data_IF_900678454743
#
_entry.id   IF_900678454743
#
_cell.length_a   1.000
_cell.length_b   1.000
_cell.length_c   1.000
_cell.angle_alpha   90.00
_cell.angle_beta   90.00
_cell.angle_gamma   90.00
#
_symmetry.space_group_name_H-M   'P 1'
#
loop_
_entity.id
_entity.type
_entity.pdbx_description
1 polymer ?
#
# COMPACT_ATOMS: atom_id res chain seq x y z
N UNK A 1 -20.37 -7.32 15.42
CA UNK A 1 -21.07 -6.47 15.60
C UNK A 1 -23.06 -6.96 15.52
N UNK A 2 -23.80 -6.87 15.73
CA UNK A 2 -25.06 -6.77 14.61
C UNK A 2 -25.35 -5.88 14.37
N UNK A 3 -26.00 -5.03 13.39
CA UNK A 3 -26.21 -3.96 12.33
C UNK A 3 -26.83 -2.84 13.31
N UNK A 4 -28.06 -3.49 14.23
CA UNK A 4 -28.79 -2.85 15.40
C UNK A 4 -27.82 -2.18 16.52
N UNK A 5 -26.80 -2.27 16.63
CA UNK A 5 -25.52 -2.44 17.77
C UNK A 5 -25.27 -1.29 16.97
N UNK A 6 -24.35 -1.38 15.82
CA UNK A 6 -23.84 -0.35 14.85
C UNK A 6 -24.01 1.12 15.07
N UNK A 7 -25.38 0.52 14.50
CA UNK A 7 -26.40 2.09 14.78
C UNK A 7 -26.61 2.93 15.66
N UNK A 8 -26.53 1.85 16.80
CA UNK A 8 -26.71 2.40 18.26
C UNK A 8 -25.40 3.32 18.43
N UNK A 9 -24.61 3.04 18.04
CA UNK A 9 -23.64 3.85 18.33
C UNK A 9 -22.95 4.40 17.11
N UNK A 10 -23.42 4.43 16.22
CA UNK A 10 -23.86 5.68 15.03
C UNK A 10 -24.38 7.01 15.98
N UNK A 11 -25.56 6.56 16.49
CA UNK A 11 -26.23 7.45 16.65
C UNK A 11 -25.78 8.25 17.69
N UNK A 12 -25.30 7.51 18.87
CA UNK A 12 -24.76 8.05 20.13
C UNK A 12 -23.47 9.10 20.03
N UNK A 13 -22.59 8.99 18.87
CA UNK A 13 -21.49 9.65 18.27
C UNK A 13 -22.16 10.62 17.54
N UNK A 14 -22.83 10.83 17.37
CA UNK A 14 -24.15 11.99 16.56
C UNK A 14 -24.34 13.00 17.22
N UNK A 15 -24.77 12.75 18.55
CA UNK A 15 -25.23 13.63 19.53
C UNK A 15 -24.12 14.47 20.31
N UNK A 16 -22.97 12.99 20.50
CA UNK A 16 -21.59 13.79 21.27
C UNK A 16 -21.29 14.75 19.64
N UNK A 17 -21.42 14.74 18.73
CA UNK A 17 -21.00 15.50 18.08
C UNK A 17 -21.52 16.98 18.17
N UNK A 18 -23.52 16.54 17.86
CA UNK A 18 -24.29 17.88 17.94
C UNK A 18 -23.90 18.59 18.98
N UNK A 19 -23.06 18.26 20.18
CA UNK A 19 -22.89 19.23 21.59
C UNK A 19 -21.70 19.55 21.57
N UNK A 20 -20.78 18.95 20.77
CA UNK A 20 -19.50 19.90 20.27
C UNK A 20 -19.34 21.12 19.70
N UNK A 21 -20.55 20.80 18.41
CA UNK A 21 -20.89 21.71 17.44
C UNK A 21 -21.28 23.17 18.43
N UNK A 22 -22.38 22.96 19.48
CA UNK A 22 -23.01 23.57 20.50
C UNK A 22 -21.92 24.68 21.48
N UNK A 23 -21.24 23.71 21.98
CA UNK A 23 -20.07 24.08 22.56
C UNK A 23 -18.96 24.93 21.94
N UNK A 24 -18.67 24.89 20.53
CA UNK A 24 -18.00 25.39 19.68
C UNK A 24 -17.44 24.91 18.47
N UNK A 25 -16.13 25.30 18.45
CA UNK A 25 -15.48 24.74 16.77
C UNK A 25 -15.44 23.13 17.01
N UNK A 26 -16.22 22.07 16.43
CA UNK A 26 -15.90 20.64 16.37
C UNK A 26 -15.07 20.16 15.63
N UNK A 27 -14.65 20.90 14.54
CA UNK A 27 -13.20 20.13 13.70
C UNK A 27 -11.88 21.42 13.58
N UNK A 28 -11.48 21.51 14.72
CA UNK A 28 -10.21 22.35 15.35
C UNK A 28 -9.11 21.87 14.03
N UNK A 29 -8.16 22.91 13.58
CA UNK A 29 -7.28 22.86 12.57
C UNK A 29 -6.07 23.28 13.24
N UNK A 30 -5.94 23.97 14.38
CA UNK A 30 -4.94 24.56 15.00
C UNK A 30 -3.89 24.04 15.40
N UNK A 31 -3.78 22.70 15.87
CA UNK A 31 -3.24 21.78 16.77
C UNK A 31 -1.76 21.57 16.07
N UNK A 32 -0.57 21.40 16.10
CA UNK A 32 0.80 21.22 15.39
C UNK A 32 1.41 20.13 16.54
N UNK A 33 1.71 18.94 15.98
CA UNK A 33 2.70 17.86 16.37
C UNK A 33 4.25 18.45 16.30
N UNK A 34 4.60 17.65 16.85
CA UNK A 34 6.39 17.75 16.46
C UNK A 34 7.10 16.86 17.08
N UNK A 35 6.59 15.43 17.14
CA UNK A 35 6.82 14.05 17.27
C UNK A 35 5.69 12.92 16.71
N UNK A 36 7.03 11.90 16.99
CA UNK A 36 6.12 10.72 16.17
C UNK A 36 6.45 9.80 17.30
N UNK A 37 5.45 8.86 17.17
CA UNK A 37 5.11 7.86 18.15
C UNK A 37 6.75 6.76 17.96
N UNK A 38 7.35 6.63 16.64
CA UNK A 38 8.10 5.75 16.44
C UNK A 38 9.55 6.27 16.62
N UNK A 39 9.69 7.50 16.44
CA UNK A 39 10.48 8.47 16.41
C UNK A 39 10.94 8.41 17.94
N UNK A 40 10.02 8.58 18.86
CA UNK A 40 9.70 8.75 20.34
C UNK A 40 10.51 7.28 20.88
N UNK A 41 9.65 6.29 20.49
CA UNK A 41 10.43 5.19 20.91
C UNK A 41 12.18 4.65 20.43
N UNK A 42 12.38 5.05 19.18
CA UNK A 42 13.49 5.01 18.74
C UNK A 42 14.55 5.94 19.35
N UNK A 43 14.25 7.29 19.95
CA UNK A 43 15.14 8.39 20.34
C UNK A 43 15.55 7.97 21.41
N UNK A 44 14.36 7.24 22.40
CA UNK A 44 14.08 7.10 23.91
C UNK A 44 14.95 5.78 24.00
N UNK A 45 14.60 4.91 23.14
CA UNK A 45 14.59 3.01 23.58
C UNK A 45 15.34 3.02 24.64
N UNK A 46 16.48 3.60 24.70
CA UNK A 46 17.36 3.07 25.70
C UNK A 46 18.06 3.90 27.12
N UNK A 47 16.99 4.53 27.30
CA UNK A 47 16.67 5.62 28.40
C UNK A 47 16.13 5.05 29.37
N UNK A 48 16.89 5.10 30.40
CA UNK A 48 15.53 4.66 31.79
C UNK A 48 14.60 5.68 32.15
N UNK A 49 13.62 5.26 33.25
CA UNK A 49 12.79 6.20 33.84
C UNK A 49 13.70 7.60 34.63
N UNK A 50 14.79 7.30 35.43
CA UNK A 50 15.12 8.12 36.18
C UNK A 50 15.95 9.13 35.19
N UNK A 51 16.42 9.13 34.09
CA UNK A 51 16.81 9.74 33.13
C UNK A 51 15.78 10.76 32.42
N UNK A 52 14.94 10.10 31.42
CA UNK A 52 14.21 10.93 31.24
C UNK A 52 13.24 11.76 31.83
N UNK A 53 12.98 11.24 33.21
CA UNK A 53 12.05 12.31 34.33
C UNK A 53 13.42 13.37 34.82
N UNK A 54 14.76 13.34 34.56
CA UNK A 54 15.96 14.19 34.43
C UNK A 54 15.45 15.00 33.23
N UNK A 55 15.93 14.64 32.31
CA UNK A 55 15.84 15.78 31.18
C UNK A 55 14.39 16.28 30.60
N UNK A 56 13.00 15.66 31.27
CA UNK A 56 12.10 16.51 31.43
C UNK A 56 11.51 17.08 29.56
N UNK A 57 11.74 15.84 28.76
CA UNK A 57 11.40 15.89 27.62
C UNK A 57 9.76 16.18 27.08
N UNK A 58 9.47 17.66 26.71
CA UNK A 58 8.05 17.85 26.81
C UNK A 58 8.21 17.30 25.03
N UNK A 59 6.60 16.99 24.59
CA UNK A 59 6.43 16.61 23.06
C UNK A 59 5.07 17.14 23.47
N UNK A 60 5.03 17.35 21.83
CA UNK A 60 3.20 17.55 21.43
C UNK A 60 3.05 16.50 20.15
N UNK A 61 2.13 15.45 20.56
CA UNK A 61 1.79 14.40 19.42
C UNK A 61 0.17 14.36 19.17
N UNK A 62 -0.64 14.24 18.19
CA UNK A 62 -1.52 13.64 17.72
C UNK A 62 -1.76 12.59 17.20
N UNK A 63 -2.64 11.45 17.16
CA UNK A 63 -3.12 10.69 16.80
C UNK A 63 -4.57 10.17 17.03
N UNK A 64 -4.98 8.78 16.29
CA UNK A 64 -6.03 8.13 16.69
C UNK A 64 -6.02 7.68 18.04
N UNK A 65 -7.20 7.80 18.57
CA UNK A 65 -7.33 6.98 20.35
C UNK A 65 -7.60 5.57 19.76
N UNK A 66 -6.90 4.24 20.08
CA UNK A 66 -6.74 2.88 19.65
C UNK A 66 -7.38 2.07 21.16
N UNK A 67 -6.88 2.80 22.21
CA UNK A 67 -7.60 2.11 23.22
C UNK A 67 -7.77 3.12 24.67
N UNK A 68 -8.17 2.71 25.22
CA UNK A 68 -9.20 3.76 26.56
C UNK A 68 -9.38 3.21 27.49
N UNK A 69 -8.45 3.54 28.81
CA UNK A 69 -8.63 2.59 30.35
C UNK A 69 -8.55 3.78 31.25
N UNK A 70 -10.13 3.98 31.91
CA UNK A 70 -9.98 4.63 32.72
C UNK A 70 -10.11 3.70 33.69
N UNK A 71 -9.36 4.74 34.97
CA UNK A 71 -8.83 4.29 36.12
C UNK A 71 -9.25 5.29 37.23
N UNK A 72 -10.99 6.02 37.35
CA UNK A 72 -11.23 6.92 38.30
C UNK A 72 -10.54 8.38 37.62
N UNK A 73 -9.57 8.95 38.50
CA UNK A 73 -9.47 10.28 38.46
C UNK A 73 -7.89 10.11 37.32
N UNK A 74 -7.06 9.40 37.09
CA UNK A 74 -6.03 8.95 36.23
C UNK A 74 -6.98 7.39 35.04
N UNK A 75 -5.80 8.21 33.84
CA UNK A 75 -6.20 7.27 32.66
C UNK A 75 -4.85 6.99 32.00
N UNK A 76 -5.34 5.56 30.81
CA UNK A 76 -4.32 5.27 29.98
C UNK A 76 -4.97 5.36 28.80
N UNK A 77 -4.47 5.79 27.47
CA UNK A 77 -4.94 6.19 26.37
C UNK A 77 -3.55 5.39 25.42
N UNK A 78 -4.04 4.99 24.16
CA UNK A 78 -2.65 4.48 23.29
C UNK A 78 -3.30 5.45 22.07
N UNK A 79 -2.42 5.87 21.51
CA UNK A 79 -2.28 7.28 20.43
C UNK A 79 -1.75 6.09 19.16
N UNK A 80 -2.43 6.18 17.70
CA UNK A 80 -1.97 5.58 16.56
C UNK A 80 -1.93 6.91 15.59
N UNK A 81 -0.49 7.12 15.34
CA UNK A 81 -0.11 8.46 14.59
C UNK A 81 0.55 7.13 12.83
N UNK A 82 0.73 7.89 11.95
CA UNK A 82 1.28 7.01 10.67
C UNK A 82 2.54 6.17 11.16
N UNK A 83 3.74 6.55 12.34
CA UNK A 83 4.40 5.68 12.51
C UNK A 83 4.12 4.75 13.25
N UNK A 84 3.93 4.91 14.23
CA UNK A 84 3.02 3.33 15.37
C UNK A 84 1.98 4.29 16.23
N UNK A 85 2.16 3.97 17.22
CA UNK A 85 1.72 3.84 18.32
C UNK A 85 2.00 4.19 19.80
N UNK A 86 1.71 5.04 20.73
CA UNK A 86 2.02 5.72 21.66
C UNK A 86 1.12 5.97 23.31
N UNK A 87 1.90 5.35 24.30
CA UNK A 87 1.05 5.55 24.86
C UNK A 87 0.71 6.73 25.82
N UNK A 88 -0.57 7.23 26.38
CA UNK A 88 -0.77 8.67 27.13
C UNK A 88 -1.60 8.55 28.74
N UNK A 89 -0.63 9.27 29.33
CA UNK A 89 -1.50 9.21 30.94
C UNK A 89 -2.03 10.51 31.22
N UNK A 90 -2.84 10.59 31.67
CA UNK A 90 -4.02 11.49 32.11
C UNK A 90 -4.27 11.29 33.47
N UNK A 91 -3.64 12.20 34.22
CA UNK A 91 -4.40 12.52 35.53
C UNK A 91 -5.60 13.60 35.53
N UNK A 92 -6.32 13.66 36.16
CA UNK A 92 -7.42 14.24 36.05
C UNK A 92 -7.07 15.78 36.63
N UNK A 93 -6.18 16.08 38.08
CA UNK A 93 -5.58 17.34 38.19
C UNK A 93 -4.91 17.69 37.86
N UNK A 94 -4.24 17.35 36.72
CA UNK A 94 -3.23 18.18 35.61
C UNK A 94 -3.38 18.58 34.47
N UNK A 95 -4.81 18.06 34.31
CA UNK A 95 -5.31 18.94 32.84
C UNK A 95 -6.50 20.34 33.56
N UNK A 96 -6.20 21.09 32.68
CA UNK A 96 -7.12 21.97 32.44
C UNK A 96 -8.64 21.44 32.78
N UNK A 97 -9.31 22.62 33.69
CA UNK A 97 -10.25 22.28 34.22
C UNK A 97 -11.72 21.60 33.33
N UNK A 98 -12.43 20.83 33.25
CA UNK A 98 -12.93 20.38 33.10
C UNK A 98 -13.12 19.14 31.55
N UNK A 99 -11.67 19.23 30.87
CA UNK A 99 -10.93 18.72 29.99
C UNK A 99 -11.12 17.03 30.15
N UNK A 100 -10.83 16.93 31.54
CA UNK A 100 -10.75 15.23 32.12
C UNK A 100 -12.14 14.43 31.55
N UNK A 101 -12.94 15.46 32.10
CA UNK A 101 -14.29 15.07 32.27
C UNK A 101 -15.07 14.88 30.79
N UNK A 102 -14.83 15.73 29.96
CA UNK A 102 -15.27 15.97 28.54
C UNK A 102 -14.39 14.61 27.66
N UNK A 103 -13.12 14.48 28.24
CA UNK A 103 -12.67 12.87 27.86
C UNK A 103 -13.13 12.01 28.28
N UNK A 104 -13.70 11.76 29.44
CA UNK A 104 -14.39 10.51 29.63
C UNK A 104 -15.75 10.62 28.65
N UNK A 105 -15.90 11.11 28.05
CA UNK A 105 -16.97 10.86 26.74
C UNK A 105 -16.43 10.74 25.47
N UNK A 106 -15.54 10.96 25.38
CA UNK A 106 -14.65 10.33 23.84
C UNK A 106 -14.48 9.31 23.32
N UNK A 107 -14.33 8.99 22.52
CA UNK A 107 -14.57 7.49 21.68
C UNK A 107 -13.57 7.07 21.18
N UNK A 108 -13.27 5.29 21.45
CA UNK A 108 -11.97 5.26 20.53
C UNK A 108 -12.65 5.27 19.09
N UNK A 109 -11.13 5.48 18.57
CA UNK A 109 -11.55 5.91 16.78
C UNK A 109 -11.45 7.43 17.00
N UNK A 110 -11.76 8.42 17.80
CA UNK A 110 -11.36 10.07 18.29
C UNK A 110 -9.88 10.17 17.63
N UNK A 111 -9.84 11.41 16.59
CA UNK A 111 -8.36 11.72 16.99
C UNK A 111 -8.08 12.94 18.03
N UNK A 112 -7.51 12.78 18.44
CA UNK A 112 -6.88 13.12 20.00
C UNK A 112 -5.17 13.96 20.05
N UNK A 113 -4.91 15.04 20.39
CA UNK A 113 -4.04 15.87 20.22
C UNK A 113 -3.65 15.86 21.96
N UNK A 114 -2.04 15.24 22.46
CA UNK A 114 -1.84 15.49 23.51
C UNK A 114 -0.26 15.84 23.86
N UNK A 115 0.03 16.89 24.77
CA UNK A 115 1.21 17.75 24.90
C UNK A 115 1.67 17.14 26.69
N UNK A 116 2.42 17.30 26.15
CA UNK A 116 3.13 16.55 28.31
C UNK A 116 4.48 16.10 27.56
N UNK A 117 4.72 15.42 29.16
CA UNK A 117 6.33 15.12 29.92
C UNK A 117 6.47 13.55 29.36
N UNK A 118 7.64 13.31 28.56
CA UNK A 118 7.66 12.05 28.46
C UNK A 118 8.37 11.48 29.39
N UNK A 119 7.88 9.74 29.93
CA UNK A 119 8.27 9.13 31.50
C UNK A 119 8.10 7.69 30.93
N UNK A 120 8.51 6.97 31.78
CA UNK A 120 8.30 5.17 31.94
C UNK A 120 7.66 5.40 32.85
N UNK A 121 6.64 4.08 32.51
CA UNK A 121 5.57 3.55 33.21
C UNK A 121 6.22 2.38 34.22
N UNK A 122 5.59 1.56 35.44
CA UNK A 122 6.66 0.61 36.21
C UNK A 122 6.72 -0.27 35.25
N UNK A 123 5.72 -0.49 34.07
CA UNK A 123 6.22 -1.82 33.03
C UNK A 123 7.04 -2.02 31.95
N UNK A 124 7.56 -0.38 31.86
CA UNK A 124 8.74 0.20 31.30
C UNK A 124 8.19 0.69 29.99
N UNK A 125 7.19 0.76 29.81
CA UNK A 125 6.43 1.63 28.59
C UNK A 125 6.46 2.89 28.26
N UNK A 126 7.24 3.26 27.55
CA UNK A 126 7.11 4.88 27.09
C UNK A 126 6.26 5.50 26.58
N UNK A 127 5.60 6.31 27.03
CA UNK A 127 4.69 7.34 27.90
C UNK A 127 4.48 8.80 27.84
N UNK A 128 4.08 9.48 27.69
CA UNK A 128 3.68 10.90 27.95
C UNK A 128 2.60 11.48 28.81
N UNK A 129 2.96 11.29 29.88
CA UNK A 129 2.22 12.42 31.04
C UNK A 129 1.42 13.62 30.41
N UNK A 130 0.19 13.92 30.01
CA UNK A 130 0.09 14.66 29.36
C UNK A 130 -0.70 16.03 30.55
N UNK A 131 -0.55 17.08 30.66
CA UNK A 131 -0.86 18.12 30.85
C UNK A 131 -2.13 18.83 30.11
N UNK A 132 -1.53 18.88 28.50
CA UNK A 132 -3.22 19.28 27.48
C UNK A 132 -3.41 18.21 26.44
N UNK A 133 -4.77 18.18 26.78
CA UNK A 133 -5.36 16.89 26.01
C UNK A 133 -6.51 17.71 25.27
N UNK A 134 -6.29 17.43 23.39
CA UNK A 134 -7.47 18.16 23.07
C UNK A 134 -7.87 16.60 22.00
N UNK A 135 -9.35 17.40 21.75
CA UNK A 135 -10.14 16.12 20.61
C UNK A 135 -9.88 17.20 19.53
N UNK A 136 -9.56 16.74 17.91
CA UNK A 136 -9.27 17.43 16.90
C UNK A 136 -10.40 16.88 16.12
N UNK A 137 -10.83 15.47 16.33
CA UNK A 137 -11.86 15.04 14.89
C UNK A 137 -12.75 13.92 16.18
N UNK A 138 -13.88 14.15 15.62
CA UNK A 138 -15.04 13.22 16.33
C UNK A 138 -15.40 12.22 15.37
N UNK A 139 -15.49 11.01 15.94
CA UNK A 139 -14.90 9.66 14.92
C UNK A 139 -16.69 9.09 15.10
N UNK A 140 -17.50 9.19 13.73
CA UNK A 140 -18.63 8.96 13.92
C UNK A 140 -19.03 7.71 13.38
N UNK A 141 -18.60 6.96 13.10
CA UNK A 141 -18.15 4.90 12.88
C UNK A 141 -17.36 4.48 14.45
N UNK A 142 -17.68 3.28 14.38
CA UNK A 142 -16.67 3.08 15.45
C UNK A 142 -15.85 1.87 14.72
N UNK A 143 -14.65 2.04 15.25
CA UNK A 143 -13.49 0.72 15.02
C UNK A 143 -14.01 -0.73 14.72
N UNK A 144 -13.77 -1.40 13.84
CA UNK A 144 -13.80 -2.87 13.60
C UNK A 144 -13.61 -3.60 15.48
N UNK A 145 -13.97 -4.86 15.97
CA UNK A 145 -14.01 -5.48 16.67
C UNK A 145 -12.33 -5.70 16.82
N UNK A 146 -11.13 -5.65 18.24
CA UNK A 146 -9.75 -5.53 17.93
C UNK A 146 -9.52 -7.61 17.86
N UNK A 147 -10.65 -8.43 18.34
CA UNK A 147 -10.00 -10.02 18.45
C UNK A 147 -10.10 -10.27 16.80
N UNK A 148 -11.04 -9.90 16.26
CA UNK A 148 -11.80 -10.44 14.82
C UNK A 148 -10.63 -10.21 13.55
N UNK A 149 -10.30 -8.57 13.64
CA UNK A 149 -9.43 -7.75 12.94
C UNK A 149 -10.44 -8.29 11.76
N UNK A 150 -9.99 -7.25 10.44
CA UNK A 150 -11.01 -7.08 9.64
C UNK A 150 -10.27 -8.48 8.64
N UNK A 151 -11.12 -9.33 9.01
CA UNK A 151 -10.49 -11.07 8.37
C UNK A 151 -11.00 -11.18 7.17
N UNK A 152 -12.38 -10.68 6.59
CA UNK A 152 -12.86 -10.73 5.65
C UNK A 152 -12.04 -9.50 4.57
N UNK A 153 -11.65 -10.62 3.53
CA UNK A 153 -10.50 -10.26 2.42
C UNK A 153 -11.30 -8.72 1.68
N UNK A 154 -12.81 -9.14 1.78
CA UNK A 154 -13.59 -8.28 0.62
C UNK A 154 -13.71 -7.36 1.01
N UNK A 155 -14.27 -6.68 2.30
CA UNK A 155 -14.28 -5.86 3.06
C UNK A 155 -13.33 -4.81 3.08
N UNK A 156 -11.65 -5.24 3.82
CA UNK A 156 -10.76 -4.73 3.67
C UNK A 156 -10.33 -4.07 2.41
N UNK A 157 -10.29 -4.53 0.96
CA UNK A 157 -10.52 -4.25 -0.10
C UNK A 157 -11.55 -2.87 -0.37
N UNK A 158 -12.70 -2.80 0.08
CA UNK A 158 -13.77 -2.00 0.04
C UNK A 158 -13.26 -0.68 0.80
N UNK A 159 -13.35 -0.99 2.16
CA UNK A 159 -12.86 0.02 3.10
C UNK A 159 -11.00 -0.09 3.62
N UNK A 160 -10.32 0.01 2.67
CA UNK A 160 -9.33 0.16 2.69
C UNK A 160 -8.86 0.68 3.57
N UNK A 161 -8.96 1.99 3.96
CA UNK A 161 -8.85 2.92 5.17
C UNK A 161 -9.01 2.39 6.94
N UNK A 162 -9.87 1.78 6.65
CA UNK A 162 -10.39 1.04 8.05
C UNK A 162 -8.85 -0.86 8.30
N UNK A 163 -8.90 -0.74 6.98
CA UNK A 163 -8.02 -2.21 7.16
C UNK A 163 -6.38 -1.41 7.49
N UNK A 164 -6.31 -0.30 6.93
CA UNK A 164 -5.10 0.65 7.55
C UNK A 164 -4.96 0.86 8.61
N UNK A 165 -5.99 1.50 9.31
CA UNK A 165 -6.70 1.90 10.81
C UNK A 165 -5.64 0.54 11.66
N UNK A 166 -6.29 -0.99 10.74
CA UNK A 166 -6.34 -1.88 12.19
C UNK A 166 -5.53 -2.77 11.59
N UNK A 167 -4.78 -2.59 10.63
CA UNK A 167 -3.68 -3.77 10.18
C UNK A 167 -2.09 -2.80 10.19
N UNK A 168 -1.37 -3.59 10.45
CA UNK A 168 -0.23 -2.34 10.50
C UNK A 168 0.70 -3.47 9.42
N UNK A 169 0.77 -4.95 8.84
CA UNK A 169 1.13 -5.20 8.04
C UNK A 169 0.31 -5.08 6.59
N UNK A 170 -0.73 -4.60 6.19
CA UNK A 170 -1.30 -3.80 5.33
C UNK A 170 -0.32 -2.13 5.11
N UNK A 171 -0.17 -1.71 6.12
CA UNK A 171 0.55 -0.34 6.31
C UNK A 171 2.00 -0.90 5.59
N UNK A 172 2.71 -1.45 5.95
CA UNK A 172 4.01 -2.21 5.67
C UNK A 172 4.41 -2.18 4.46
N UNK A 173 3.35 -3.10 3.79
CA UNK A 173 3.06 -3.45 2.43
C UNK A 173 3.07 -2.29 1.69
N UNK A 174 2.35 -1.00 1.85
CA UNK A 174 2.17 -0.01 1.03
C UNK A 174 3.44 0.44 1.19
N UNK A 175 4.19 0.87 2.04
CA UNK A 175 5.88 1.97 2.31
C UNK A 175 6.56 0.49 1.53
N UNK A 176 6.59 -0.39 1.53
CA UNK A 176 7.50 -1.15 0.56
C UNK A 176 7.22 -1.07 -0.74
N UNK A 177 5.83 -1.24 -1.15
CA UNK A 177 5.40 -0.80 -3.04
C UNK A 177 6.18 0.30 -2.87
N UNK A 178 6.09 1.65 -1.79
CA UNK A 178 7.05 2.70 -2.51
C UNK A 178 8.49 2.79 -3.07
N UNK A 179 8.76 2.30 -1.57
CA UNK A 179 10.36 1.94 -1.67
C UNK A 179 10.79 1.04 -3.00
N UNK A 180 9.74 0.17 -3.38
CA UNK A 180 9.86 -0.73 -4.74
C UNK A 180 10.23 0.42 -5.81
N UNK A 181 8.65 1.22 -6.04
CA UNK A 181 8.78 2.09 -6.81
C UNK A 181 9.88 3.52 -7.09
N UNK A 182 10.22 3.81 -5.95
CA UNK A 182 11.59 4.53 -5.76
C UNK A 182 12.80 3.72 -6.68
N UNK A 183 12.99 2.89 -5.76
CA UNK A 183 14.29 2.06 -6.40
C UNK A 183 14.11 2.04 -7.80
N UNK A 184 13.27 1.19 -8.24
CA UNK A 184 13.54 1.23 -9.77
C UNK A 184 13.48 2.72 -10.62
N UNK A 185 12.94 4.19 -10.01
CA UNK A 185 13.61 5.08 -10.88
C UNK A 185 14.60 4.77 -10.06
N UNK A 186 15.64 5.19 -9.35
CA UNK A 186 16.33 5.44 -9.00
C UNK A 186 17.79 4.65 -9.34
N UNK A 187 17.15 3.11 -10.10
CA UNK A 187 18.08 2.32 -10.74
C UNK A 187 17.51 2.66 -12.73
N UNK A 188 16.61 3.11 -13.09
CA UNK A 188 16.57 3.63 -14.37
C UNK A 188 17.31 5.00 -14.83
N UNK A 189 17.15 5.63 -13.60
CA UNK A 189 18.15 7.32 -13.75
C UNK A 189 19.62 6.38 -13.71
N UNK A 190 20.24 5.61 -12.79
CA UNK A 190 21.24 5.24 -13.21
C UNK A 190 21.96 4.94 -14.03
N UNK A 191 21.12 4.28 -15.10
CA UNK A 191 21.15 3.37 -16.29
C UNK A 191 21.14 4.04 -17.58
N UNK A 192 20.56 5.65 -17.37
CA UNK A 192 20.45 6.53 -18.51
C UNK A 192 19.34 6.26 -19.25
N UNK A 193 18.40 6.02 -18.60
CA UNK A 193 17.07 5.97 -19.19
C UNK A 193 15.79 7.21 -18.74
N UNK A 194 15.28 7.60 -19.42
CA UNK A 194 14.68 9.36 -18.98
C UNK A 194 13.10 8.97 -18.99
N UNK A 195 12.51 8.92 -17.88
CA UNK A 195 10.83 9.02 -17.51
C UNK A 195 10.32 9.75 -18.37
N UNK A 196 9.09 9.16 -19.01
CA UNK A 196 8.56 9.79 -20.21
C UNK A 196 7.12 9.79 -19.40
N UNK A 197 5.97 10.43 -19.76
CA UNK A 197 4.89 10.35 -19.65
C UNK A 197 3.74 10.50 -20.95
N UNK A 198 3.25 9.26 -21.87
CA UNK A 198 2.45 9.02 -22.78
C UNK A 198 0.98 8.97 -22.49
N UNK A 199 -0.02 9.18 -23.36
CA UNK A 199 -1.50 9.05 -23.49
C UNK A 199 -2.12 7.96 -22.93
N UNK A 200 -2.74 8.61 -21.63
CA UNK A 200 -3.75 7.64 -21.37
C UNK A 200 -4.69 6.94 -22.30
N UNK A 201 -5.29 7.89 -22.55
CA UNK A 201 -6.53 8.00 -23.83
C UNK A 201 -5.89 8.15 -25.28
N UNK A 202 -6.01 7.15 -26.09
CA UNK A 202 -5.81 7.18 -27.19
C UNK A 202 -6.88 6.73 -28.37
N UNK A 203 -6.63 7.02 -29.42
CA UNK A 203 -7.43 7.04 -30.57
C UNK A 203 -7.93 5.91 -31.06
N UNK A 204 -6.53 5.04 -31.18
CA UNK A 204 -6.42 4.07 -31.38
C UNK A 204 -5.38 2.85 -30.32
N UNK A 205 -6.39 2.10 -29.43
CA UNK A 205 -5.31 1.11 -28.63
C UNK A 205 -4.62 0.01 -29.16
N UNK A 206 -3.80 -0.47 -28.44
CA UNK A 206 -2.32 -0.79 -29.03
C UNK A 206 -1.40 -1.02 -27.74
N UNK A 207 -0.30 -2.06 -28.45
CA UNK A 207 0.71 -2.38 -27.37
C UNK A 207 0.15 -3.31 -26.79
N UNK A 208 -0.98 -3.83 -26.99
CA UNK A 208 -1.24 -5.15 -26.05
C UNK A 208 -1.91 -6.22 -26.82
N UNK A 209 -2.44 -7.31 -26.52
CA UNK A 209 -3.37 -8.19 -26.79
C UNK A 209 -4.60 -7.94 -25.43
N UNK A 210 -5.70 -7.08 -25.47
CA UNK A 210 -6.81 -7.07 -24.31
C UNK A 210 -7.79 -6.19 -24.70
N UNK A 211 -9.20 -6.09 -24.00
CA UNK A 211 -10.24 -5.92 -24.54
C UNK A 211 -9.83 -4.29 -23.87
N UNK A 212 -10.65 -3.01 -24.68
CA UNK A 212 -9.78 -2.00 -23.89
C UNK A 212 -11.69 -1.26 -23.16
N UNK A 213 -11.33 -0.42 -22.50
CA UNK A 213 -12.02 0.28 -22.11
C UNK A 213 -12.09 1.30 -23.09
N UNK A 214 -13.66 2.25 -23.45
CA UNK A 214 -13.98 2.61 -24.22
C UNK A 214 -14.34 4.31 -23.58
N UNK A 215 -14.15 4.79 -23.97
CA UNK A 215 -14.74 6.13 -23.55
C UNK A 215 -15.28 7.69 -24.61
N UNK A 216 -15.66 8.81 -24.33
CA UNK A 216 -16.22 9.35 -25.86
C UNK A 216 -15.42 10.57 -25.24
N UNK A 217 -15.47 11.74 -26.24
CA UNK A 217 -14.40 12.95 -25.71
C UNK A 217 -15.54 13.73 -26.46
N UNK A 218 -16.41 14.98 -25.30
CA UNK A 218 -17.56 15.28 -26.09
C UNK A 218 -17.33 16.47 -26.98
N UNK A 219 -16.19 17.13 -26.85
CA UNK A 219 -15.63 18.20 -27.23
C UNK A 219 -15.56 18.53 -28.79
N UNK A 220 -14.73 16.70 -29.05
CA UNK A 220 -14.10 16.78 -30.30
C UNK A 220 -14.86 15.22 -31.27
N UNK A 221 -15.84 15.29 -30.47
CA UNK A 221 -17.10 14.48 -30.78
C UNK A 221 -16.67 13.04 -31.44
N UNK A 222 -15.78 12.29 -30.43
CA UNK A 222 -14.71 11.41 -31.02
C UNK A 222 -14.95 10.41 -29.84
N UNK A 223 -14.87 8.82 -30.59
CA UNK A 223 -14.27 8.05 -29.42
C UNK A 223 -13.06 7.45 -29.37
N UNK A 224 -12.44 7.51 -27.89
CA UNK A 224 -10.90 7.13 -27.34
C UNK A 224 -11.26 6.04 -26.36
N UNK A 225 -10.00 5.70 -26.29
CA UNK A 225 -9.43 4.52 -25.38
C UNK A 225 -9.11 4.64 -24.29
N UNK A 226 -9.34 3.86 -23.07
CA UNK A 226 -7.92 3.89 -22.15
C UNK A 226 -6.92 3.12 -22.54
N UNK A 227 -5.36 3.19 -22.47
CA UNK A 227 -4.66 2.51 -23.01
C UNK A 227 -4.28 1.10 -21.95
N UNK A 228 -4.04 0.00 -23.06
CA UNK A 228 -3.83 -1.20 -22.88
C UNK A 228 -2.53 -1.55 -22.57
N UNK A 229 -1.84 -0.65 -22.98
CA UNK A 229 -0.15 -0.54 -23.09
C UNK A 229 0.63 1.00 -23.70
N UNK A 230 1.22 1.71 -23.16
CA UNK A 230 1.88 2.58 -23.68
C UNK A 230 3.12 2.22 -25.01
N UNK A 231 3.26 1.44 -25.21
CA UNK A 231 4.63 0.68 -26.37
C UNK A 231 4.51 1.42 -27.65
N UNK A 232 3.37 1.62 -28.36
CA UNK A 232 3.35 2.04 -29.53
C UNK A 232 4.21 3.58 -29.56
N UNK A 233 3.52 4.02 -28.24
CA UNK A 233 3.96 5.69 -28.35
C UNK A 233 5.40 6.05 -27.66
N UNK A 234 5.70 4.89 -26.55
CA UNK A 234 6.94 4.73 -26.46
C UNK A 234 8.14 4.33 -27.29
N UNK A 235 7.76 3.74 -28.51
CA UNK A 235 8.45 3.55 -29.48
C UNK A 235 8.33 4.58 -30.34
N UNK A 236 7.41 5.29 -30.87
CA UNK A 236 7.92 7.09 -31.33
C UNK A 236 8.44 8.08 -30.74
N UNK A 237 8.84 8.03 -29.47
CA UNK A 237 10.18 8.37 -29.04
C UNK A 237 10.81 7.75 -29.19
N UNK A 238 11.37 6.75 -29.23
CA UNK A 238 12.71 6.03 -29.81
C UNK A 238 13.42 6.68 -31.44
N UNK A 239 12.00 6.87 -32.11
CA UNK A 239 11.92 7.61 -33.45
C UNK A 239 12.25 8.19 -33.52
N UNK A 240 12.08 9.40 -32.29
CA UNK A 240 12.92 10.97 -32.24
C UNK A 240 13.90 10.99 -31.43
N UNK A 241 14.42 9.68 -31.61
CA UNK A 241 16.03 10.05 -31.03
C UNK A 241 16.39 9.94 -29.78
N UNK A 242 14.90 9.86 -28.66
CA UNK A 242 14.88 9.38 -27.28
C UNK A 242 15.16 7.86 -27.03
N UNK A 243 16.71 7.40 -27.05
CA UNK A 243 17.32 6.17 -27.15
C UNK A 243 17.27 5.27 -26.07
N UNK A 244 16.74 5.97 -25.15
CA UNK A 244 16.92 4.94 -23.50
C UNK A 244 15.47 5.97 -22.81
N UNK A 245 13.93 5.37 -23.07
CA UNK A 245 13.12 5.81 -22.13
C UNK A 245 12.20 5.05 -21.34
N UNK A 246 11.84 5.50 -20.04
CA UNK A 246 10.35 4.25 -19.61
C UNK A 246 9.48 4.87 -19.07
N UNK A 247 8.09 4.58 -18.70
CA UNK A 247 7.27 4.82 -18.28
C UNK A 247 6.56 4.27 -17.29
N UNK A 248 6.81 4.50 -16.16
CA UNK A 248 5.79 3.81 -15.01
C UNK A 248 4.50 4.70 -14.77
N UNK A 249 3.11 4.16 -15.00
CA UNK A 249 1.79 4.67 -14.82
C UNK A 249 1.28 3.25 -15.46
N UNK A 250 -0.24 3.40 -15.08
CA UNK A 250 -1.42 2.80 -15.61
C UNK A 250 -1.67 2.28 -16.49
N UNK A 251 -1.95 0.92 -16.67
CA UNK A 251 -2.60 -0.09 -18.11
C UNK A 251 -3.80 -0.31 -17.14
N UNK A 252 -5.06 -0.19 -18.77
CA UNK A 252 -6.12 -0.64 -18.26
C UNK A 252 -6.72 -1.95 -19.22
N UNK A 253 -7.19 -2.84 -18.57
CA UNK A 253 -7.89 -4.19 -19.61
C UNK A 253 -9.60 -4.18 -18.91
N UNK A 254 -9.96 -4.28 -19.85
CA UNK A 254 -11.74 -4.73 -19.44
C UNK A 254 -12.03 -5.94 -19.67
N UNK A 255 -11.08 -6.61 -18.32
CA UNK A 255 -11.19 -8.58 -18.65
C UNK A 255 -12.32 -8.30 -17.15
N UNK A 256 -12.36 -10.05 -16.72
CA UNK A 256 -12.50 -9.94 -15.43
C UNK A 256 -11.64 -9.87 -14.51
N UNK A 257 -12.36 -9.41 -12.98
CA UNK A 257 -11.49 -9.37 -11.71
C UNK A 257 -11.31 -10.64 -10.78
N UNK A 258 -10.27 -11.19 -10.70
CA UNK A 258 -9.62 -11.89 -9.82
C UNK A 258 -9.11 -11.67 -9.45
N UNK A 259 -8.67 -12.64 -8.04
CA UNK A 259 -7.02 -12.49 -6.82
C UNK A 259 -5.93 -11.94 -7.70
N UNK A 260 -5.95 -12.62 -8.73
CA UNK A 260 -4.39 -12.16 -9.54
C UNK A 260 -4.93 -11.06 -10.34
N UNK A 261 -5.68 -10.17 -11.00
CA UNK A 261 -6.36 -9.22 -12.30
C UNK A 261 -7.09 -8.00 -11.84
N UNK A 262 -6.64 -7.29 -12.09
CA UNK A 262 -7.29 -5.98 -11.57
C UNK A 262 -7.70 -5.22 -12.74
N UNK A 263 -8.80 -4.34 -12.78
CA UNK A 263 -8.99 -3.43 -14.41
C UNK A 263 -7.86 -2.60 -14.57
N UNK A 264 -7.07 -2.09 -13.76
CA UNK A 264 -6.55 -1.35 -13.95
C UNK A 264 -5.21 -2.00 -12.69
N UNK A 265 -4.03 -1.65 -13.66
CA UNK A 265 -2.85 -2.04 -12.76
C UNK A 265 -1.73 -0.80 -13.40
N UNK A 266 -0.50 -0.88 -12.38
CA UNK A 266 0.76 -0.53 -12.76
C UNK A 266 1.81 -1.45 -13.67
N UNK A 267 2.30 -0.70 -14.47
CA UNK A 267 3.27 -1.51 -15.09
C UNK A 267 4.25 -0.45 -15.44
N UNK A 268 5.93 -1.16 -15.76
CA UNK A 268 7.04 -0.31 -16.08
C UNK A 268 7.08 -0.96 -17.35
N UNK A 269 7.14 -0.38 -18.30
CA UNK A 269 7.63 -0.38 -20.07
C UNK A 269 9.16 0.41 -19.71
N UNK A 270 9.86 -0.16 -20.73
CA UNK A 270 11.21 0.47 -21.07
C UNK A 270 11.47 0.04 -22.70
N UNK A 271 12.22 1.14 -22.96
CA UNK A 271 13.11 1.02 -24.35
C UNK A 271 14.55 1.10 -24.45
N UNK A 272 15.36 0.94 -24.98
CA UNK A 272 16.49 0.82 -25.29
C UNK A 272 17.12 0.81 -26.60
N UNK A 273 17.77 1.61 -27.23
CA UNK A 273 18.19 1.58 -28.64
C UNK A 273 19.21 0.52 -28.83
N UNK A 274 19.55 0.06 -29.79
CA UNK A 274 20.51 -0.84 -29.93
C UNK A 274 21.06 -1.69 -29.02
N UNK A 275 20.23 -2.29 -28.19
CA UNK A 275 19.99 -3.43 -27.40
C UNK A 275 19.03 -3.91 -28.26
N UNK A 276 19.08 -6.08 -27.35
CA UNK A 276 18.59 -6.63 -27.81
C UNK A 276 18.07 -7.16 -26.47
N UNK A 277 17.11 -8.34 -26.86
CA UNK A 277 16.37 -9.04 -25.77
C UNK A 277 17.28 -9.66 -24.51
N UNK A 278 18.23 -9.69 -25.06
CA UNK A 278 19.63 -10.50 -24.16
C UNK A 278 19.89 -9.74 -23.06
N UNK A 279 20.44 -8.30 -23.87
CA UNK A 279 20.55 -6.77 -22.61
C UNK A 279 19.57 -6.67 -21.51
N UNK A 280 18.10 -6.95 -22.02
CA UNK A 280 16.76 -6.82 -20.97
C UNK A 280 17.00 -7.53 -20.33
N UNK A 281 17.47 -8.84 -20.54
CA UNK A 281 17.30 -9.92 -19.67
C UNK A 281 18.16 -9.87 -18.71
N UNK A 282 19.36 -9.79 -19.16
CA UNK A 282 20.50 -9.03 -18.27
C UNK A 282 20.16 -8.25 -16.96
N UNK A 283 19.73 -7.21 -17.71
CA UNK A 283 18.92 -5.78 -17.02
C UNK A 283 17.73 -6.08 -16.01
N UNK A 284 17.20 -6.67 -16.55
CA UNK A 284 16.16 -7.36 -15.73
C UNK A 284 16.32 -8.14 -14.48
N UNK A 285 17.41 -8.56 -14.65
CA UNK A 285 17.98 -9.84 -13.27
C UNK A 285 18.97 -8.75 -12.50
N UNK A 286 19.44 -7.73 -12.88
CA UNK A 286 20.69 -6.55 -12.13
C UNK A 286 19.36 -6.15 -11.75
N UNK A 287 18.53 -5.62 -11.99
CA UNK A 287 17.00 -4.32 -11.71
C UNK A 287 16.23 -5.34 -10.08
N UNK A 288 15.67 -6.78 -10.31
CA UNK A 288 15.52 -7.78 -9.64
C UNK A 288 15.92 -8.12 -8.19
N UNK A 289 17.43 -8.19 -8.84
CA UNK A 289 18.82 -8.64 -7.70
C UNK A 289 18.88 -7.30 -6.70
N UNK A 290 19.18 -6.44 -7.30
CA UNK A 290 19.55 -5.04 -6.16
C UNK A 290 18.15 -4.58 -5.52
N UNK A 291 16.96 -4.91 -6.22
CA UNK A 291 15.76 -4.64 -5.57
C UNK A 291 15.39 -5.59 -4.43
N UNK A 292 15.91 -6.65 -4.56
CA UNK A 292 15.52 -7.33 -3.49
C UNK A 292 16.44 -7.40 -2.03
N UNK A 293 17.71 -6.79 -1.98
CA UNK A 293 18.66 -6.13 -1.47
C UNK A 293 18.23 -5.18 -0.54
N UNK A 294 17.44 -3.91 -2.08
CA UNK A 294 17.43 -2.78 -1.18
C UNK A 294 15.88 -2.75 -0.16
N UNK A 295 15.13 -3.48 -0.52
CA UNK A 295 13.69 -3.27 -0.12
C UNK A 295 13.77 -4.46 0.90
N UNK A 296 14.20 -5.61 0.71
CA UNK A 296 13.59 -6.91 1.93
C UNK A 296 15.09 -6.92 2.53
N UNK A 297 16.29 -6.46 2.71
CA UNK A 297 17.78 -6.77 3.03
C UNK A 297 18.24 -7.87 2.98
N UNK A 298 18.07 -8.74 1.80
CA UNK A 298 18.45 -10.01 1.46
C UNK A 298 18.30 -10.50 -0.30
N UNK A 299 18.83 -10.98 -0.77
CA UNK A 299 18.41 -11.43 -2.00
C UNK A 299 17.51 -12.83 -1.99
N UNK A 300 17.60 -12.97 -1.27
CA UNK A 300 16.73 -14.55 -0.55
C UNK A 300 14.90 -13.91 0.17
N UNK A 301 14.02 -14.20 -1.12
CA UNK A 301 12.84 -14.16 -1.13
C UNK A 301 11.77 -14.78 -0.46
N UNK A 302 10.96 -15.00 0.48
CA UNK A 302 10.37 -16.10 1.10
C UNK A 302 9.15 -15.53 0.23
N UNK A 303 7.68 -16.31 -0.40
CA UNK A 303 6.88 -16.32 -0.91
C UNK A 303 6.48 -17.41 -1.23
N UNK A 304 4.91 -17.83 -0.50
CA UNK A 304 3.98 -19.12 -1.07
C UNK A 304 4.76 -20.29 -0.26
N UNK A 305 5.32 -20.12 0.41
CA UNK A 305 6.16 -21.45 1.14
C UNK A 305 7.56 -21.65 -0.01
N UNK A 306 7.84 -21.07 -0.66
CA UNK A 306 8.51 -21.17 -2.05
C UNK A 306 9.87 -19.95 -1.44
N UNK A 307 11.23 -20.40 -1.64
CA UNK A 307 12.40 -19.42 -1.43
C UNK A 307 12.87 -19.39 -2.91
N UNK A 308 12.92 -17.95 -3.13
CA UNK A 308 13.54 -17.08 -4.13
C UNK A 308 14.65 -16.75 -4.21
N UNK A 309 16.13 -17.45 -5.01
CA UNK A 309 17.20 -16.45 -4.82
C UNK A 309 17.46 -15.86 -5.84
N UNK A 310 17.59 -14.04 -5.81
CA UNK A 310 17.70 -13.23 -6.57
C UNK A 310 19.42 -13.25 -7.24
N UNK A 311 20.30 -14.01 -6.54
CA UNK A 311 21.36 -14.11 -6.62
C UNK A 311 22.16 -14.82 -7.29
N UNK A 312 21.26 -15.84 -7.59
CA UNK A 312 21.75 -16.91 -8.86
C UNK A 312 20.80 -16.11 -10.40
N UNK A 313 21.82 -16.52 -11.59
CA UNK A 313 21.53 -16.49 -13.03
C UNK A 313 19.90 -16.97 -12.91
N UNK A 314 19.10 -16.04 -13.45
CA UNK A 314 17.38 -16.81 -13.72
C UNK A 314 17.74 -17.89 -14.95
N UNK A 315 16.78 -18.50 -14.79
CA UNK A 315 16.56 -20.06 -16.00
C UNK A 315 16.12 -19.25 -17.13
N UNK A 316 16.92 -19.24 -18.38
CA UNK A 316 16.23 -19.26 -19.79
C UNK A 316 16.23 -20.57 -20.38
N UNK A 317 14.96 -20.41 -20.37
CA UNK A 317 14.47 -21.50 -21.65
C UNK A 317 13.37 -20.72 -22.60
N UNK A 318 13.62 -21.05 -23.57
CA UNK A 318 12.52 -21.33 -25.09
C UNK A 318 11.14 -22.02 -24.45
N UNK A 319 10.35 -21.26 -24.93
CA UNK A 319 9.06 -22.29 -24.82
C UNK A 319 9.38 -23.61 -25.23
N UNK A 320 9.72 -23.88 -26.09
CA UNK A 320 9.58 -25.53 -26.61
C UNK A 320 10.48 -26.30 -25.68
N UNK A 321 11.95 -25.69 -25.17
CA UNK A 321 12.32 -25.87 -23.66
C UNK A 321 11.45 -26.50 -22.46
N UNK A 322 11.02 -25.13 -22.34
CA UNK A 322 9.82 -25.28 -21.13
C UNK A 322 8.84 -26.38 -21.51
N UNK A 323 8.38 -26.11 -22.48
CA UNK A 323 7.38 -27.39 -22.77
C UNK A 323 7.74 -28.40 -22.16
N UNK A 324 8.61 -28.54 -23.27
CA UNK A 324 9.56 -30.28 -22.60
C UNK A 324 9.53 -30.35 -21.20
N UNK A 325 10.29 -29.63 -20.48
CA UNK A 325 10.65 -29.79 -19.25
C UNK A 325 9.26 -30.29 -17.96
N UNK A 326 7.81 -29.58 -18.94
CA UNK A 326 7.07 -30.03 -17.59
C UNK A 326 6.22 -30.73 -18.39
N UNK A 327 6.43 -31.23 -19.29
CA UNK A 327 5.83 -32.55 -20.14
C UNK A 327 6.82 -33.36 -20.68
N UNK A 328 7.46 -34.18 -20.36
CA UNK A 328 8.12 -35.31 -20.59
C UNK A 328 8.29 -36.08 -21.28
N UNK A 329 6.69 -36.31 -22.04
CA UNK A 329 6.38 -36.86 -23.10
C UNK A 329 5.94 -36.13 -24.33
N UNK A 330 6.07 -34.76 -24.23
CA UNK A 330 6.22 -33.82 -25.30
C UNK A 330 7.70 -34.01 -26.53
N UNK A 331 6.67 -34.68 -28.02
CA UNK A 331 7.78 -34.48 -28.92
C UNK A 331 8.60 -33.55 -29.59
N UNK A 332 9.43 -33.07 -28.70
CA UNK A 332 9.83 -31.48 -29.28
C UNK A 332 10.27 -30.90 -30.93
N UNK A 333 10.27 -32.35 -31.22
CA UNK A 333 10.66 -32.56 -33.00
C UNK A 333 9.65 -31.91 -33.77
N UNK A 334 8.14 -31.96 -32.80
CA UNK A 334 6.60 -31.42 -33.98
C UNK A 334 6.69 -29.93 -33.25
N UNK A 335 7.36 -29.68 -32.73
CA UNK A 335 6.74 -28.65 -31.78
C UNK A 335 6.56 -27.17 -32.84
N UNK A 336 6.43 -27.26 -34.41
CA UNK A 336 6.14 -26.57 -35.43
C UNK A 336 4.45 -27.36 -35.93
N UNK A 337 4.51 -28.29 -35.59
CA UNK A 337 3.43 -28.31 -36.16
C UNK A 337 1.82 -28.47 -35.37
N UNK A 338 0.64 -27.79 -35.68
CA UNK A 338 -0.18 -27.45 -35.58
C UNK A 338 -1.32 -28.54 -35.27
N UNK A 339 -1.02 -29.40 -35.87
CA UNK A 339 -2.24 -30.57 -35.74
C UNK A 339 -1.72 -31.53 -34.84
N UNK A 340 -0.46 -32.25 -34.32
CA UNK A 340 0.22 -32.43 -33.16
C UNK A 340 0.15 -31.38 -32.13
N UNK A 341 0.20 -30.35 -31.75
CA UNK A 341 0.01 -29.29 -31.04
C UNK A 341 -1.49 -29.56 -30.28
N UNK A 342 -2.35 -29.24 -30.99
CA UNK A 342 -3.98 -29.11 -31.20
C UNK A 342 -4.54 -30.66 -30.73
N UNK A 343 -4.02 -31.60 -31.32
CA UNK A 343 -4.26 -32.95 -30.36
C UNK A 343 -3.79 -33.27 -29.01
N UNK A 344 -2.58 -32.41 -28.98
CA UNK A 344 -2.29 -31.91 -27.12
C UNK A 344 -3.07 -31.40 -26.70
N UNK A 345 -3.41 -30.40 -27.02
CA UNK A 345 -4.55 -29.50 -26.29
C UNK A 345 -5.73 -29.65 -25.80
N UNK A 346 -5.99 -30.94 -27.29
CA UNK A 346 -7.27 -31.74 -26.63
C UNK A 346 -6.70 -32.55 -25.54
N UNK A 347 -6.33 -33.16 -25.22
CA UNK A 347 -6.49 -34.22 -24.40
C UNK A 347 -5.56 -33.40 -22.92
N UNK A 348 -5.55 -32.36 -22.69
CA UNK A 348 -5.16 -31.26 -21.94
C UNK A 348 -6.43 -30.64 -21.54
N UNK A 349 -7.66 -30.48 -22.13
CA UNK A 349 -9.02 -30.03 -22.72
C UNK A 349 -8.77 -28.30 -22.32
N UNK A 350 -7.83 -28.38 -23.48
CA UNK A 350 -7.57 -26.58 -23.82
C UNK A 350 -8.14 -26.57 -25.30
N UNK A 351 -9.18 -25.53 -25.03
CA UNK A 351 -9.73 -25.12 -26.56
C UNK A 351 -8.68 -24.59 -27.34
N UNK A 352 -9.20 -25.10 -28.71
CA UNK A 352 -7.86 -25.05 -29.83
C UNK A 352 -9.33 -24.20 -30.70
N UNK A 353 -9.14 -22.96 -31.54
CA UNK A 353 -9.87 -22.52 -32.18
C UNK A 353 -9.16 -22.46 -33.76
N UNK A 354 -10.13 -22.39 -34.60
CA UNK A 354 -9.66 -22.85 -36.36
C UNK A 354 -8.16 -21.55 -36.38
N UNK A 355 -8.68 -20.12 -36.09
CA UNK A 355 -7.21 -19.19 -36.46
C UNK A 355 -6.33 -19.35 -35.52
N UNK A 356 -6.15 -20.55 -34.86
CA UNK A 356 -4.91 -20.57 -33.96
C UNK A 356 -3.63 -20.96 -34.73
N UNK A 357 -2.37 -20.79 -35.07
CA UNK A 357 -1.49 -21.39 -35.68
C UNK A 357 -0.36 -22.38 -34.60
N UNK A 358 1.01 -22.84 -35.33
CA UNK A 358 1.61 -23.42 -34.05
C UNK A 358 2.01 -22.53 -33.40
N UNK A 359 2.33 -21.05 -33.43
CA UNK A 359 3.25 -20.49 -32.14
C UNK A 359 1.75 -19.28 -32.13
#
# INVERSE_FOLDING_TARGET
MNDNEENRLITERREKLRALREAGDAFPNDFRRDALADDLHGMYANMDGEHLETENMRVRIAGRMMAKRIMGKASFIQLQDESGRIQVFLQRDELPEGVYQSFKAWDIGDVVAAEGVLFRTRTGELSVKADVLRLLTKSLRPLPDKYHGVTDMELRYRQRYVDLIMNEDARAVFRKRTRIIKFIRDFMDAHGFMEVETPMMQPIPGGAVARPFVTHHNALDMQLYLRIAPELYLKRLVVGGFERVYEINKSFRNEGVSTRHNPEFTMLEFYWAYADYHDLLDFTERMMRGLAEAVCGSTIVQYQGESYDFEQPFARLSVKEAVKAYNPDFDSTRFDEREYLAGLCETLKIPVQDNYGAG
#
